data_IF_977558325973
#
_entry.id   IF_977558325973
#
_cell.length_a   1.000
_cell.length_b   1.000
_cell.length_c   1.000
_cell.angle_alpha   90.00
_cell.angle_beta   90.00
_cell.angle_gamma   90.00
#
_symmetry.space_group_name_H-M   'P 1'
#
loop_
_entity.id
_entity.type
_entity.pdbx_description
1 polymer ?
#
# COMPACT_ATOMS: atom_id res chain seq x y z
N UNK A 1 -2.53 -7.89 -12.03
CA UNK A 1 -3.43 -7.37 -13.35
C UNK A 1 -2.82 -6.30 -13.98
N UNK A 2 -2.44 -6.08 -15.36
CA UNK A 2 -0.86 -5.52 -16.42
C UNK A 2 -1.97 -4.25 -16.08
N UNK A 3 -1.30 -3.36 -15.51
CA UNK A 3 -1.35 -1.69 -15.07
C UNK A 3 -1.05 -1.16 -16.62
N UNK A 4 -0.70 -1.77 -17.82
CA UNK A 4 -1.13 -1.46 -19.32
C UNK A 4 -2.55 -1.65 -19.81
N UNK A 5 -2.76 -3.05 -19.21
CA UNK A 5 -4.07 -3.24 -19.67
C UNK A 5 -5.48 -3.24 -19.16
N UNK A 6 -5.00 -2.49 -18.17
CA UNK A 6 -6.08 -1.40 -17.47
C UNK A 6 -6.21 0.01 -18.37
N UNK A 7 -5.30 0.50 -19.15
CA UNK A 7 -5.05 1.66 -20.03
C UNK A 7 -4.82 2.87 -18.99
N UNK A 8 -3.45 2.65 -17.86
CA UNK A 8 -3.11 3.09 -17.14
C UNK A 8 -2.00 3.25 -17.25
N UNK A 9 -1.79 4.20 -18.56
CA UNK A 9 -0.28 4.57 -19.15
C UNK A 9 0.89 5.29 -18.29
N UNK A 10 0.05 6.05 -17.98
CA UNK A 10 1.06 7.11 -16.34
C UNK A 10 1.89 5.92 -15.77
N UNK A 11 1.21 5.09 -14.85
CA UNK A 11 1.91 3.91 -14.10
C UNK A 11 2.15 3.00 -15.10
N UNK A 12 2.17 2.75 -16.12
CA UNK A 12 2.75 1.78 -17.04
C UNK A 12 3.97 2.17 -17.24
N UNK A 13 4.31 3.51 -17.52
CA UNK A 13 5.53 3.94 -18.12
C UNK A 13 6.21 4.17 -17.04
N UNK A 14 5.38 4.62 -15.60
CA UNK A 14 6.57 4.66 -14.24
C UNK A 14 7.14 3.29 -13.91
N UNK A 15 6.22 1.99 -14.05
CA UNK A 15 6.53 0.74 -13.91
C UNK A 15 7.97 0.67 -15.20
N UNK A 16 7.76 0.98 -16.09
CA UNK A 16 8.53 0.60 -17.12
C UNK A 16 10.00 1.07 -16.54
N UNK A 17 10.12 2.81 -16.53
CA UNK A 17 11.42 3.40 -16.36
C UNK A 17 11.98 2.64 -15.40
N UNK A 18 11.20 2.09 -13.96
CA UNK A 18 11.96 1.50 -12.87
C UNK A 18 12.33 -0.07 -13.14
N UNK A 19 11.80 -0.43 -14.43
CA UNK A 19 12.13 -1.72 -15.02
C UNK A 19 13.83 -1.46 -15.76
N UNK A 20 13.96 -0.69 -16.25
CA UNK A 20 15.03 -0.34 -17.19
C UNK A 20 16.25 0.07 -16.01
N UNK A 21 15.87 1.02 -14.66
CA UNK A 21 16.84 1.43 -13.83
C UNK A 21 17.27 -0.03 -13.27
N UNK A 22 16.38 -0.84 -13.16
CA UNK A 22 17.29 -2.55 -12.27
C UNK A 22 17.72 -2.87 -13.51
N UNK A 23 17.81 -3.05 -14.85
CA UNK A 23 18.11 -3.49 -16.02
C UNK A 23 19.81 -3.25 -15.51
N UNK A 24 19.55 -1.76 -15.49
CA UNK A 24 20.71 -1.21 -15.71
C UNK A 24 21.96 -1.76 -14.41
N UNK A 25 21.07 -1.88 -13.23
CA UNK A 25 22.21 -1.80 -11.98
C UNK A 25 21.83 -3.39 -11.81
N UNK A 26 21.17 -4.42 -12.04
CA UNK A 26 21.48 -5.61 -11.75
C UNK A 26 22.54 -6.60 -13.00
N UNK A 27 22.74 -5.98 -14.18
CA UNK A 27 23.31 -6.44 -15.50
C UNK A 27 22.59 -7.56 -15.86
N UNK A 28 21.51 -7.02 -16.57
CA UNK A 28 21.57 -8.15 -17.77
C UNK A 28 20.85 -9.22 -17.59
N UNK A 29 20.98 -9.80 -16.44
CA UNK A 29 20.67 -11.52 -15.78
C UNK A 29 18.94 -11.72 -16.29
N UNK A 30 18.52 -10.64 -16.81
CA UNK A 30 16.73 -11.10 -16.48
C UNK A 30 16.10 -11.76 -17.77
N UNK A 31 14.94 -12.39 -17.12
CA UNK A 31 14.15 -13.07 -18.39
C UNK A 31 13.65 -12.27 -18.88
N UNK A 32 13.67 -10.44 -18.86
CA UNK A 32 13.05 -9.83 -19.89
C UNK A 32 13.81 -8.69 -20.72
N UNK A 33 13.10 -9.12 -21.98
CA UNK A 33 13.54 -8.24 -23.24
C UNK A 33 13.23 -7.00 -23.34
N UNK A 34 14.67 -6.22 -23.53
CA UNK A 34 14.65 -5.36 -23.13
C UNK A 34 13.54 -4.43 -24.76
N UNK A 35 13.60 -5.13 -25.42
CA UNK A 35 12.43 -4.50 -26.57
C UNK A 35 11.10 -4.68 -26.55
N UNK A 36 10.53 -5.25 -25.60
CA UNK A 36 9.46 -5.52 -24.76
C UNK A 36 8.98 -4.31 -24.21
N UNK A 37 9.91 -4.15 -23.08
CA UNK A 37 10.66 -2.81 -22.61
C UNK A 37 10.36 -0.94 -22.89
N UNK A 38 10.55 -1.37 -24.19
CA UNK A 38 10.85 -0.28 -25.22
C UNK A 38 9.16 0.04 -25.78
N UNK A 39 9.04 -1.21 -26.27
CA UNK A 39 7.59 -1.34 -26.70
C UNK A 39 6.53 -0.46 -26.12
N UNK A 40 6.68 -1.26 -24.69
CA UNK A 40 5.15 -0.59 -23.78
C UNK A 40 6.05 0.81 -23.14
N UNK A 41 7.30 1.42 -23.20
CA UNK A 41 7.14 2.75 -23.07
C UNK A 41 6.74 3.99 -23.81
N UNK A 42 6.97 3.33 -25.33
CA UNK A 42 7.01 3.82 -26.53
C UNK A 42 5.32 4.16 -26.70
N UNK A 43 4.69 3.37 -26.47
CA UNK A 43 3.01 3.25 -26.09
C UNK A 43 2.72 3.82 -25.63
N UNK A 44 2.67 3.65 -24.20
CA UNK A 44 2.49 4.83 -22.91
C UNK A 44 2.66 6.08 -23.18
N UNK A 45 4.06 6.47 -23.61
CA UNK A 45 4.80 8.18 -23.89
C UNK A 45 3.87 8.50 -24.86
N UNK A 46 3.37 7.65 -25.66
CA UNK A 46 2.51 7.94 -27.31
C UNK A 46 1.12 8.36 -26.84
N UNK A 47 0.14 7.11 -25.37
CA UNK A 47 -0.79 7.51 -25.22
C UNK A 47 -1.56 9.25 -24.50
N UNK A 48 -0.18 8.79 -24.02
CA UNK A 48 0.31 10.55 -22.84
C UNK A 48 0.86 11.81 -24.22
N UNK A 49 0.81 11.66 -24.92
CA UNK A 49 0.67 12.64 -25.61
C UNK A 49 1.97 12.97 -26.25
N UNK A 50 3.09 12.38 -25.08
CA UNK A 50 4.71 12.71 -25.24
C UNK A 50 5.29 12.15 -26.83
N UNK A 51 5.02 12.81 -27.71
CA UNK A 51 5.40 11.89 -29.07
C UNK A 51 7.02 12.06 -29.44
N UNK A 52 7.90 13.09 -28.84
CA UNK A 52 9.33 12.98 -28.65
C UNK A 52 9.84 11.62 -27.90
N UNK A 53 9.42 11.40 -27.28
CA UNK A 53 9.29 10.32 -26.12
C UNK A 53 9.08 9.02 -26.55
N UNK A 54 8.05 8.93 -27.12
CA UNK A 54 7.56 7.71 -27.86
C UNK A 54 8.82 7.51 -29.02
N UNK A 55 8.90 8.56 -29.73
CA UNK A 55 9.35 8.12 -30.55
C UNK A 55 11.03 8.17 -30.48
N UNK A 56 11.97 8.26 -29.21
CA UNK A 56 12.71 7.96 -29.08
C UNK A 56 12.99 6.62 -28.40
N UNK A 57 11.61 5.65 -27.92
CA UNK A 57 11.92 4.73 -27.14
C UNK A 57 12.13 3.98 -27.83
N UNK A 58 10.98 4.30 -29.29
CA UNK A 58 10.86 3.20 -30.69
C UNK A 58 12.56 3.33 -31.24
N UNK A 59 12.99 4.13 -31.22
CA UNK A 59 14.56 4.13 -31.75
C UNK A 59 15.36 3.24 -31.11
N UNK A 60 15.64 3.32 -29.75
CA UNK A 60 16.19 2.28 -29.09
C UNK A 60 15.87 1.00 -28.96
N UNK A 61 14.52 0.58 -29.76
CA UNK A 61 14.53 -0.53 -29.88
C UNK A 61 15.13 -0.62 -31.46
N UNK A 62 14.96 -0.10 -32.00
CA UNK A 62 15.63 -0.35 -33.38
C UNK A 62 17.07 -0.53 -33.50
N UNK A 63 17.94 0.25 -31.98
CA UNK A 63 18.79 0.09 -31.83
C UNK A 63 19.34 -1.28 -31.46
N UNK A 64 18.79 -2.12 -30.95
CA UNK A 64 19.13 -3.47 -30.64
C UNK A 64 18.24 -4.68 -31.55
N UNK A 65 16.90 -4.31 -31.91
CA UNK A 65 16.68 -5.00 -33.67
C UNK A 65 16.47 -4.03 -34.48
N UNK A 66 17.09 -3.61 -35.53
CA UNK A 66 17.01 -3.32 -36.68
C UNK A 66 15.95 -3.76 -37.52
N UNK A 67 15.80 -4.66 -37.14
CA UNK A 67 14.64 -5.44 -38.30
C UNK A 67 13.34 -5.49 -37.57
N UNK A 68 13.06 -4.85 -36.52
CA UNK A 68 11.34 -4.81 -36.08
C UNK A 68 10.67 -4.07 -36.80
N UNK A 69 9.78 -4.59 -37.75
CA UNK A 69 8.88 -4.37 -38.43
C UNK A 69 7.98 -3.09 -37.80
N UNK A 70 7.30 -3.84 -36.35
CA UNK A 70 6.82 -2.71 -35.91
C UNK A 70 6.97 -1.15 -35.36
N UNK A 71 8.71 -1.29 -34.86
CA UNK A 71 9.34 -0.06 -34.49
C UNK A 71 9.57 0.91 -35.77
N UNK A 72 9.81 0.04 -37.09
CA UNK A 72 10.04 1.40 -38.08
C UNK A 72 8.36 1.95 -38.84
N UNK A 73 7.52 1.03 -38.48
CA UNK A 73 6.26 1.79 -38.91
C UNK A 73 6.23 2.35 -38.01
N UNK A 74 6.23 2.26 -36.58
CA UNK A 74 5.85 3.66 -35.10
C UNK A 74 6.83 4.60 -35.65
N UNK A 75 7.92 4.65 -35.85
CA UNK A 75 8.75 5.81 -35.79
C UNK A 75 8.40 6.89 -37.37
N UNK A 76 8.26 6.16 -37.75
CA UNK A 76 7.89 6.83 -39.43
C UNK A 76 6.28 7.61 -39.04
N UNK A 77 5.32 6.74 -38.19
CA UNK A 77 4.09 7.48 -37.59
C UNK A 77 4.22 8.24 -36.65
N UNK A 78 5.17 8.20 -35.46
CA UNK A 78 5.36 9.34 -35.36
C UNK A 78 5.75 10.70 -35.11
N UNK A 79 7.28 10.56 -36.16
CA UNK A 79 7.72 11.83 -36.76
C UNK A 79 6.42 12.44 -37.63
N UNK A 80 5.98 11.76 -38.65
CA UNK A 80 4.63 12.70 -39.25
C UNK A 80 3.86 13.10 -38.24
N UNK A 81 3.22 12.54 -37.14
CA UNK A 81 2.18 13.61 -36.03
C UNK A 81 3.08 14.87 -35.48
N UNK A 82 4.34 14.31 -35.52
CA UNK A 82 5.42 15.35 -34.80
C UNK A 82 5.12 16.72 -36.13
N UNK A 83 5.49 16.78 -37.06
CA UNK A 83 5.66 17.33 -38.82
C UNK A 83 3.82 17.92 -38.59
N UNK A 84 3.18 17.12 -38.76
CA UNK A 84 1.77 17.45 -39.14
C UNK A 84 1.23 17.90 -37.76
N UNK A 85 0.47 17.52 -37.21
CA UNK A 85 -0.77 17.96 -35.65
C UNK A 85 0.58 18.03 -34.04
N UNK A 86 1.13 18.67 -34.88
CA UNK A 86 1.86 19.52 -33.17
C UNK A 86 1.68 20.09 -32.33
N UNK A 87 1.00 20.59 -32.52
CA UNK A 87 -0.87 21.29 -31.45
C UNK A 87 -1.02 20.01 -31.19
N UNK A 88 -1.93 19.45 -31.35
CA UNK A 88 -2.45 18.00 -30.23
C UNK A 88 -1.84 17.11 -29.87
N UNK A 89 -0.41 17.22 -29.59
CA UNK A 89 0.41 16.19 -28.80
C UNK A 89 1.01 17.20 -27.97
N UNK A 90 1.04 18.21 -27.50
CA UNK A 90 2.26 19.38 -26.73
C UNK A 90 1.97 18.50 -25.64
N UNK A 91 3.23 18.36 -24.99
CA UNK A 91 4.04 18.01 -23.92
C UNK A 91 2.74 18.02 -22.41
N UNK A 92 2.19 17.10 -21.99
CA UNK A 92 1.30 17.76 -20.32
C UNK A 92 1.87 17.20 -19.13
N UNK A 93 3.83 16.72 -19.28
CA UNK A 93 4.75 16.83 -18.90
C UNK A 93 5.28 18.14 -18.68
N UNK A 94 5.41 19.36 -19.70
CA UNK A 94 5.93 20.77 -19.45
C UNK A 94 5.96 21.79 -18.72
N UNK A 95 4.57 21.58 -17.85
CA UNK A 95 4.20 22.34 -16.94
C UNK A 95 4.00 21.75 -15.65
N UNK A 96 4.67 20.06 -15.30
CA UNK A 96 4.42 19.59 -13.83
C UNK A 96 5.54 19.27 -13.90
N UNK A 97 6.75 19.87 -13.55
CA UNK A 97 8.05 19.67 -13.41
C UNK A 97 8.42 18.38 -12.22
N UNK A 98 9.30 17.52 -12.27
CA UNK A 98 9.51 16.69 -11.72
C UNK A 98 10.62 16.96 -10.42
N UNK A 99 9.88 18.01 -9.81
CA UNK A 99 10.22 18.96 -8.40
C UNK A 99 9.04 19.11 -7.62
N UNK A 100 9.43 18.91 -6.60
CA UNK A 100 7.95 18.52 -5.51
C UNK A 100 7.20 19.65 -5.70
N UNK A 101 6.37 20.33 -6.46
CA UNK A 101 5.52 21.40 -6.07
C UNK A 101 4.70 20.78 -4.90
N UNK A 102 4.34 21.10 -4.03
CA UNK A 102 3.39 21.30 -3.06
C UNK A 102 2.33 21.66 -3.34
N UNK A 103 1.34 20.06 -3.42
CA UNK A 103 -0.20 20.68 -3.82
C UNK A 103 -1.00 21.72 -2.94
N UNK A 104 -1.59 22.90 -3.86
CA UNK A 104 -1.81 24.17 -3.05
C UNK A 104 -3.53 23.34 -2.74
N UNK A 105 -3.58 23.86 -0.80
CA UNK A 105 -4.64 23.60 -0.44
C UNK A 105 -6.28 24.05 -1.27
N UNK A 106 -6.48 24.48 -2.16
CA UNK A 106 -7.74 24.33 -2.84
C UNK A 106 -7.42 23.12 -4.00
N UNK A 107 -6.51 23.11 -4.58
CA UNK A 107 -6.12 21.66 -5.24
C UNK A 107 -6.82 20.27 -4.45
N UNK A 108 -6.20 20.51 -3.21
CA UNK A 108 -6.31 19.05 -2.28
C UNK A 108 -7.97 19.31 -1.80
N UNK A 109 -8.60 20.58 -1.93
CA UNK A 109 -10.19 20.03 -1.34
C UNK A 109 -10.64 19.74 -2.53
N UNK A 110 -10.35 19.60 -4.18
CA UNK A 110 -11.52 19.48 -5.15
C UNK A 110 -10.76 17.60 -5.58
N UNK A 111 -9.79 17.13 -5.10
CA UNK A 111 -9.58 15.88 -5.18
C UNK A 111 -10.68 14.65 -4.40
N UNK A 112 -10.56 13.39 -5.00
CA UNK A 112 -11.62 12.62 -4.15
C UNK A 112 -10.65 12.07 -3.38
N UNK A 113 -11.71 11.46 -2.52
CA UNK A 113 -10.93 10.39 -0.90
C UNK A 113 -9.75 9.15 -1.74
N UNK A 114 -9.96 9.05 -2.98
CA UNK A 114 -9.02 7.98 -3.30
C UNK A 114 -7.81 8.60 -3.93
N UNK A 115 -7.75 9.71 -4.76
CA UNK A 115 -6.98 10.49 -4.97
C UNK A 115 -5.85 11.43 -3.57
N UNK A 116 -6.50 11.65 -2.58
CA UNK A 116 -6.12 11.71 -1.65
C UNK A 116 -5.30 10.68 -0.72
N UNK A 117 -5.88 9.45 -0.46
CA UNK A 117 -5.12 8.08 -0.30
C UNK A 117 -3.94 8.32 -1.43
N UNK A 118 -3.94 8.26 -2.53
CA UNK A 118 -2.70 7.82 -3.39
C UNK A 118 -1.91 8.71 -3.16
N UNK A 119 -2.25 9.99 -2.85
CA UNK A 119 -1.28 11.25 -2.73
C UNK A 119 -0.29 10.53 -1.64
N UNK A 120 -0.76 10.35 -0.69
CA UNK A 120 0.15 10.49 0.71
C UNK A 120 1.18 9.24 0.51
N UNK A 121 1.29 8.43 -0.61
CA UNK A 121 2.41 7.63 -0.99
C UNK A 121 3.50 8.07 -1.66
N UNK A 122 3.16 9.30 -2.02
CA UNK A 122 4.04 10.36 -2.28
C UNK A 122 5.46 11.06 -1.97
N UNK A 123 5.18 10.97 -0.50
CA UNK A 123 5.90 11.90 0.08
C UNK A 123 5.18 12.72 1.40
N UNK A 124 6.17 13.37 2.28
CA UNK A 124 5.36 13.69 3.61
C UNK A 124 4.52 14.53 3.32
N UNK A 125 3.47 14.19 4.17
CA UNK A 125 1.78 15.47 4.06
C UNK A 125 2.27 15.49 5.74
N UNK A 126 3.03 17.02 5.93
CA UNK A 126 3.32 17.56 7.08
C UNK A 126 1.79 17.78 7.50
N UNK A 127 1.14 17.50 9.35
CA UNK A 127 0.19 17.87 9.34
C UNK A 127 0.00 19.53 9.71
N UNK A 128 -1.00 20.02 9.58
CA UNK A 128 -0.77 21.35 9.73
C UNK A 128 -0.24 21.62 11.01
N UNK A 129 0.38 22.86 11.52
CA UNK A 129 0.60 22.96 12.79
C UNK A 129 0.20 23.16 13.80
N UNK A 130 -1.25 23.65 13.95
CA UNK A 130 -2.15 23.46 14.60
C UNK A 130 -2.09 22.08 15.45
N UNK A 131 -2.30 21.09 14.61
CA UNK A 131 -2.61 19.62 14.78
C UNK A 131 -1.18 19.36 14.92
N UNK A 132 -0.03 19.64 15.08
CA UNK A 132 1.33 19.29 15.12
C UNK A 132 1.43 19.49 16.66
N UNK A 133 1.39 20.85 16.79
CA UNK A 133 1.75 21.33 18.15
C UNK A 133 0.88 20.70 19.38
N UNK A 134 0.18 20.19 18.92
CA UNK A 134 -0.69 19.18 20.10
C UNK A 134 -0.63 17.91 20.47
N UNK A 135 0.28 17.50 19.48
CA UNK A 135 0.68 16.24 19.91
C UNK A 135 2.32 16.05 21.06
N UNK A 136 1.50 14.51 21.88
CA UNK A 136 2.04 14.72 23.19
C UNK A 136 2.42 13.02 23.48
N UNK A 137 3.46 12.81 23.87
CA UNK A 137 3.71 11.00 24.74
C UNK A 137 3.44 11.38 26.25
N UNK A 138 3.19 10.52 26.55
CA UNK A 138 2.90 10.35 27.98
C UNK A 138 2.77 8.55 28.32
N UNK A 139 2.75 8.41 29.68
CA UNK A 139 3.06 7.14 30.05
C UNK A 139 1.14 6.64 30.76
N UNK A 140 1.14 5.77 29.93
CA UNK A 140 -0.58 4.97 30.67
C UNK A 140 -1.00 4.27 31.81
N UNK A 141 -1.11 3.81 32.79
CA UNK A 141 -1.15 3.02 33.48
C UNK A 141 -2.61 2.41 33.66
N UNK A 142 -3.45 3.03 32.83
CA UNK A 142 -5.34 2.36 32.60
C UNK A 142 -5.78 2.54 34.08
N UNK A 143 -5.88 3.53 34.91
CA UNK A 143 -6.33 3.62 36.41
C UNK A 143 -5.71 2.83 36.92
N UNK A 144 -4.40 2.80 36.84
CA UNK A 144 -3.54 1.68 38.25
C UNK A 144 -3.89 0.45 38.11
N UNK A 145 -4.32 0.23 36.51
CA UNK A 145 -3.69 -1.55 36.41
C UNK A 145 -2.64 -2.11 36.90
N UNK A 146 -2.86 -3.13 37.84
CA UNK A 146 -1.42 -3.77 38.81
C UNK A 146 -0.52 -4.02 38.00
N UNK A 147 -0.54 -4.44 36.65
CA UNK A 147 0.55 -4.99 35.41
C UNK A 147 1.78 -3.11 34.97
N UNK A 148 0.61 -2.62 34.41
CA UNK A 148 0.68 -1.35 34.27
C UNK A 148 1.36 -0.31 34.98
N UNK A 149 1.14 -0.32 36.39
CA UNK A 149 1.74 0.38 37.75
C UNK A 149 3.25 -0.04 37.60
N UNK A 150 4.03 -0.68 37.63
CA UNK A 150 5.13 -1.07 37.35
C UNK A 150 5.86 -0.76 35.97
N UNK A 151 4.92 -1.15 34.93
CA UNK A 151 4.96 -1.11 33.68
C UNK A 151 4.30 -0.35 33.15
N UNK A 152 4.33 0.92 32.83
CA UNK A 152 3.14 2.09 32.12
C UNK A 152 3.24 1.64 30.36
N UNK A 153 2.18 2.53 29.82
CA UNK A 153 2.29 1.83 28.40
C UNK A 153 2.85 3.18 28.17
N UNK A 154 3.92 3.50 26.83
CA UNK A 154 4.37 4.43 26.34
C UNK A 154 3.29 4.78 25.19
N UNK A 155 2.68 5.80 25.27
CA UNK A 155 1.48 6.62 24.19
C UNK A 155 1.88 7.59 23.71
N UNK A 156 1.65 7.85 22.16
CA UNK A 156 2.10 8.89 22.05
C UNK A 156 0.47 9.34 20.80
N UNK A 157 0.40 10.52 20.99
CA UNK A 157 -0.88 10.75 20.36
C UNK A 157 -0.62 10.84 18.67
N UNK A 158 -0.89 10.47 17.75
CA UNK A 158 -0.42 10.66 16.73
C UNK A 158 -1.81 11.63 15.69
N UNK A 159 -2.93 11.71 16.34
CA UNK A 159 -4.05 12.67 15.50
C UNK A 159 -5.19 12.87 16.85
N UNK A 160 -5.65 14.08 16.82
CA UNK A 160 -6.62 13.99 17.56
C UNK A 160 -8.17 13.94 17.43
N UNK A 161 -8.61 13.88 15.89
CA UNK A 161 -9.76 13.68 15.51
C UNK A 161 -9.88 13.24 14.09
N UNK A 162 -9.91 11.84 13.94
CA UNK A 162 -10.52 11.16 14.84
C UNK A 162 -9.13 11.00 16.32
N UNK A 163 -9.23 10.62 17.46
CA UNK A 163 -7.98 10.10 18.32
C UNK A 163 -7.45 8.68 17.51
N UNK A 164 -5.95 8.93 17.39
CA UNK A 164 -5.03 7.72 16.96
C UNK A 164 -4.32 8.03 17.88
N UNK A 165 -3.66 6.85 18.17
CA UNK A 165 -2.86 6.99 19.43
C UNK A 165 -1.55 5.65 18.82
N UNK A 166 -0.57 6.29 19.07
CA UNK A 166 0.80 4.79 18.69
C UNK A 166 1.22 4.09 19.85
N UNK A 167 1.18 3.19 20.24
CA UNK A 167 1.40 2.49 21.86
C UNK A 167 2.96 1.82 21.25
N UNK A 168 3.65 2.69 22.12
CA UNK A 168 5.28 1.96 21.81
C UNK A 168 5.61 0.63 22.76
N UNK A 169 6.70 -0.24 22.09
CA UNK A 169 6.69 -1.31 22.61
C UNK A 169 5.85 -2.52 23.46
N UNK A 170 4.61 -2.17 23.26
CA UNK A 170 3.71 -3.56 23.46
C UNK A 170 4.08 -4.76 23.27
N UNK A 171 4.99 -5.10 22.05
CA UNK A 171 5.37 -6.95 21.97
C UNK A 171 6.84 -6.65 21.85
N UNK A 172 7.33 -7.49 22.49
CA UNK A 172 8.66 -7.85 22.31
C UNK A 172 9.38 -8.40 21.16
N UNK A 173 10.35 -8.06 20.39
CA UNK A 173 11.10 -9.32 19.40
C UNK A 173 10.83 -10.56 19.31
N UNK A 174 10.67 -11.39 20.74
CA UNK A 174 10.48 -12.95 20.56
C UNK A 174 9.01 -13.47 20.64
N UNK A 175 8.02 -12.43 21.07
CA UNK A 175 6.25 -12.31 20.74
C UNK A 175 6.12 -12.34 19.83
N UNK A 176 6.78 -11.18 18.58
CA UNK A 176 6.64 -11.05 16.99
C UNK A 176 7.13 -12.04 16.54
N UNK A 177 8.70 -12.80 16.62
CA UNK A 177 8.56 -13.65 16.08
C UNK A 177 7.61 -15.01 16.18
N UNK A 178 7.33 -15.60 17.47
CA UNK A 178 6.49 -16.45 17.96
C UNK A 178 5.08 -16.12 17.01
N UNK A 179 4.67 -15.39 17.19
CA UNK A 179 3.59 -14.69 16.08
C UNK A 179 3.76 -15.06 14.60
N UNK A 180 4.68 -15.09 14.37
CA UNK A 180 5.38 -15.18 12.68
C UNK A 180 4.78 -16.56 12.47
N UNK A 181 5.74 -17.32 13.35
CA UNK A 181 5.98 -18.64 13.14
C UNK A 181 4.86 -19.36 13.16
N UNK A 182 3.90 -18.90 14.30
CA UNK A 182 2.34 -19.98 14.90
C UNK A 182 1.87 -19.31 13.18
N UNK A 183 1.73 -18.21 12.72
CA UNK A 183 0.69 -17.98 11.41
C UNK A 183 1.32 -18.19 10.12
N UNK A 184 2.49 -18.69 9.96
CA UNK A 184 3.59 -18.92 8.55
C UNK A 184 2.57 -19.71 7.84
N UNK A 185 2.06 -21.06 8.23
CA UNK A 185 1.56 -22.03 7.91
C UNK A 185 -0.14 -21.82 8.22
N UNK A 186 -0.81 -21.07 8.45
CA UNK A 186 -2.08 -20.42 8.42
C UNK A 186 -2.88 -19.83 7.83
N UNK A 187 -1.33 -18.33 7.08
CA UNK A 187 -1.32 -17.38 6.37
C UNK A 187 -2.82 -18.38 5.02
N UNK A 188 -3.70 -17.53 4.94
CA UNK A 188 -4.32 -17.92 3.74
C UNK A 188 -4.64 -16.48 2.61
N UNK A 189 -4.59 -16.73 1.38
CA UNK A 189 -4.72 -15.09 0.44
C UNK A 189 -6.28 -14.84 1.05
N UNK A 190 -6.28 -13.15 1.74
CA UNK A 190 -7.52 -12.50 1.80
C UNK A 190 -8.93 -12.37 1.15
N UNK A 191 -9.33 -12.76 1.48
CA UNK A 191 -10.80 -12.70 0.56
C UNK A 191 -12.23 -11.92 1.09
N UNK A 192 -12.84 -11.12 0.44
CA UNK A 192 -14.04 -10.36 0.58
C UNK A 192 -15.15 -10.86 0.41
N UNK A 193 -16.03 -10.76 0.99
CA UNK A 193 -17.58 -11.60 -0.09
C UNK A 193 -18.03 -10.79 -0.93
N UNK A 194 -18.28 -11.29 -1.94
CA UNK A 194 -18.71 -10.49 -3.30
C UNK A 194 -20.15 -10.22 -3.11
N UNK A 195 -20.66 -8.85 -3.42
CA UNK A 195 -21.89 -8.81 -2.81
C UNK A 195 -22.90 -9.15 -3.85
N UNK A 196 -22.57 -9.22 -5.17
CA UNK A 196 -23.48 -10.03 -6.44
C UNK A 196 -23.49 -11.50 -6.01
N UNK A 197 -22.23 -12.14 -5.68
CA UNK A 197 -22.30 -13.68 -5.55
C UNK A 197 -22.37 -14.25 -4.34
N UNK A 198 -22.28 -13.21 -3.13
CA UNK A 198 -22.60 -14.14 -1.76
C UNK A 198 -21.05 -14.74 -1.89
N UNK A 199 -20.21 -15.14 -2.36
CA UNK A 199 -19.02 -15.82 -1.89
C UNK A 199 -17.68 -14.84 -1.31
N UNK A 200 -16.92 -15.66 -0.98
CA UNK A 200 -15.75 -15.26 -0.35
C UNK A 200 -14.69 -15.45 -1.76
N UNK A 201 -14.31 -14.08 -1.99
CA UNK A 201 -13.65 -14.33 -3.53
C UNK A 201 -12.13 -13.28 -3.29
N UNK A 202 -11.14 -13.34 -3.79
CA UNK A 202 -10.15 -12.08 -3.73
C UNK A 202 -10.17 -10.91 -4.45
N UNK A 203 -10.28 -9.70 -3.80
CA UNK A 203 -10.47 -8.60 -3.77
C UNK A 203 -9.37 -7.59 -4.38
N UNK A 204 -9.49 -7.11 -5.09
CA UNK A 204 -8.60 -5.83 -5.43
C UNK A 204 -8.33 -4.67 -4.61
N UNK A 205 -8.49 -4.41 -3.61
CA UNK A 205 -8.76 -3.32 -2.71
C UNK A 205 -8.07 -3.96 -0.85
N UNK A 206 -8.06 -5.39 -1.36
CA UNK A 206 -7.30 -5.83 0.08
C UNK A 206 -6.47 -7.21 -0.70
N UNK A 207 -5.37 -6.81 -0.80
CA UNK A 207 -3.95 -7.55 -1.26
C UNK A 207 -3.17 -7.82 -0.22
N UNK A 208 -3.90 -9.01 0.64
CA UNK A 208 -2.77 -9.49 1.90
C UNK A 208 -2.97 -11.22 2.00
N UNK A 209 -2.51 -11.17 2.54
CA UNK A 209 -2.73 -12.99 3.02
C UNK A 209 -2.94 -12.82 4.90
N UNK A 210 -4.07 -13.59 5.53
CA UNK A 210 -4.23 -13.53 6.44
C UNK A 210 -4.85 -14.95 7.56
N UNK A 211 -4.36 -14.79 8.97
CA UNK A 211 -4.66 -15.99 9.42
C UNK A 211 -5.06 -15.30 11.16
N UNK A 212 -5.98 -16.14 11.79
CA UNK A 212 -6.59 -16.14 12.90
C UNK A 212 -5.81 -16.94 14.07
N UNK A 213 -5.13 -16.95 14.82
CA UNK A 213 -4.46 -17.02 16.15
C UNK A 213 -5.25 -17.22 17.42
N UNK A 214 -5.54 -18.07 18.01
CA UNK A 214 -5.93 -18.07 19.57
C UNK A 214 -5.06 -19.11 20.30
N UNK A 215 -5.34 -19.02 21.79
CA UNK A 215 -4.58 -20.05 22.34
C UNK A 215 -4.28 -21.36 21.94
N UNK A 216 -4.83 -21.60 21.39
CA UNK A 216 -5.24 -23.15 21.01
C UNK A 216 -4.25 -23.67 19.90
N UNK A 217 -4.00 -22.39 19.10
CA UNK A 217 -2.51 -22.51 18.37
C UNK A 217 -1.14 -22.36 18.82
N UNK A 218 -1.15 -21.44 20.47
CA UNK A 218 -0.16 -21.69 21.22
C UNK A 218 0.21 -22.21 22.26
N UNK A 219 0.66 -23.49 22.32
CA UNK A 219 0.86 -24.27 23.24
C UNK A 219 2.13 -23.54 24.48
N UNK A 220 3.06 -22.52 24.21
CA UNK A 220 3.90 -21.71 24.93
C UNK A 220 2.61 -20.51 25.74
N UNK A 221 1.89 -20.13 25.75
CA UNK A 221 0.57 -19.02 25.63
C UNK A 221 0.88 -17.68 25.35
N UNK A 222 2.08 -17.32 24.33
CA UNK A 222 2.33 -16.14 23.66
C UNK A 222 0.79 -15.35 23.66
N UNK A 223 0.06 -15.67 23.03
CA UNK A 223 -1.56 -15.29 22.20
C UNK A 223 -1.90 -14.79 23.73
N UNK A 224 -2.00 -15.87 24.66
CA UNK A 224 -3.10 -15.31 25.84
C UNK A 224 -2.34 -14.28 26.43
N UNK A 225 -1.23 -14.46 26.45
CA UNK A 225 -0.36 -13.20 27.82
C UNK A 225 -0.37 -11.71 26.78
N UNK A 226 -0.10 -11.84 25.21
CA UNK A 226 -0.84 -10.59 24.72
C UNK A 226 -1.85 -9.86 24.95
N UNK A 227 -3.08 -11.40 24.54
CA UNK A 227 -4.50 -10.48 25.14
C UNK A 227 -4.42 -10.04 26.32
N UNK A 228 -4.31 -10.75 27.47
CA UNK A 228 -4.40 -10.38 28.80
C UNK A 228 -3.39 -8.75 28.69
N UNK A 229 -1.97 -8.68 27.79
CA UNK A 229 -1.77 -7.09 27.71
C UNK A 229 -2.64 -6.03 26.89
N UNK A 230 -3.46 -6.62 26.57
CA UNK A 230 -4.70 -5.50 25.52
C UNK A 230 -5.17 -5.11 26.23
N UNK A 231 -5.83 -6.06 27.13
CA UNK A 231 -7.32 -6.20 27.87
C UNK A 231 -5.88 -5.01 28.82
N UNK A 232 -5.35 -5.20 29.93
CA UNK A 232 -4.78 -4.30 30.58
C UNK A 232 -4.73 -3.06 29.99
N UNK A 233 -4.40 -2.71 28.90
CA UNK A 233 -3.77 -1.44 28.36
C UNK A 233 -5.52 -0.07 28.11
N UNK A 234 -6.48 -1.43 27.28
CA UNK A 234 -7.35 -0.97 26.63
C UNK A 234 -8.59 -1.00 27.84
N UNK A 235 -8.38 -1.33 28.60
CA UNK A 235 -9.57 -1.86 30.37
C UNK A 235 -10.64 -2.35 29.06
N UNK A 236 -11.04 -3.28 28.22
CA UNK A 236 -11.34 -4.07 27.63
C UNK A 236 -11.91 -5.26 27.56
N UNK A 237 -12.33 -5.94 27.76
CA UNK A 237 -11.95 -7.91 28.01
C UNK A 237 -12.34 -8.45 26.81
N UNK A 238 -10.95 -9.56 26.75
CA UNK A 238 -10.55 -9.78 25.33
C UNK A 238 -11.82 -11.12 25.33
N UNK A 239 -12.58 -11.18 26.55
CA UNK A 239 -13.54 -12.34 26.17
C UNK A 239 -14.61 -12.80 25.31
N UNK A 240 -14.77 -11.24 24.67
CA UNK A 240 -15.90 -11.22 23.16
C UNK A 240 -15.33 -11.02 22.30
N UNK A 241 -13.77 -10.54 22.52
CA UNK A 241 -12.91 -10.16 21.22
C UNK A 241 -12.78 -11.16 20.38
N UNK A 242 -12.53 -10.85 18.67
CA UNK A 242 -12.22 -11.96 17.98
C UNK A 242 -10.63 -12.38 17.83
N UNK A 243 -10.35 -13.33 17.35
CA UNK A 243 -9.46 -13.91 17.19
C UNK A 243 -7.96 -12.94 17.18
N UNK A 244 -7.14 -13.42 17.41
CA UNK A 244 -6.04 -12.41 16.71
C UNK A 244 -5.60 -12.10 15.05
N UNK A 245 -5.60 -11.47 14.82
CA UNK A 245 -5.41 -11.34 13.29
C UNK A 245 -4.24 -11.02 12.85
N UNK A 246 -3.03 -11.87 12.21
CA UNK A 246 -2.60 -11.66 11.89
C UNK A 246 -2.06 -11.48 10.05
N UNK A 247 -1.67 -10.39 9.62
CA UNK A 247 -1.66 -10.16 8.18
C UNK A 247 -0.31 -9.50 7.55
N UNK A 248 -0.03 -10.36 6.38
CA UNK A 248 1.03 -10.29 5.88
C UNK A 248 0.36 -9.73 4.08
N UNK A 249 1.36 -8.47 4.28
CA UNK A 249 0.97 -7.96 3.29
C UNK A 249 2.17 -8.07 2.13
N UNK A 250 3.24 -8.60 2.04
CA UNK A 250 4.38 -8.74 1.01
C UNK A 250 4.65 -7.32 0.46
N UNK A 251 4.98 -8.06 -0.70
CA UNK A 251 5.48 -7.34 -1.83
C UNK A 251 4.18 -6.11 -2.88
N UNK A 252 3.73 -5.16 -2.80
CA UNK A 252 2.59 -4.05 -3.49
C UNK A 252 1.45 -5.26 -2.65
N UNK A 253 1.76 -5.44 -1.57
CA UNK A 253 0.58 -5.86 -0.65
C UNK A 253 -0.11 -4.44 -0.05
N UNK A 254 -1.88 -4.40 -0.03
CA UNK A 254 -2.04 -2.76 -0.13
C UNK A 254 -3.48 -3.55 0.87
N UNK A 255 -4.05 -2.34 1.94
CA UNK A 255 -5.53 -2.07 2.38
C UNK A 255 -6.10 -0.94 1.70
N UNK A 256 -7.40 -1.00 0.75
CA UNK A 256 -7.56 0.26 0.81
C UNK A 256 -8.20 1.08 1.99
N UNK A 257 -8.63 2.61 2.26
CA UNK A 257 -9.17 2.87 3.22
C UNK A 257 -10.55 2.45 3.81
N UNK A 258 -10.77 1.66 4.95
CA UNK A 258 -12.38 1.22 5.37
C UNK A 258 -12.41 1.23 6.83
N UNK A 259 -13.89 1.01 6.93
CA UNK A 259 -13.58 1.14 8.58
C UNK A 259 -13.79 -0.52 8.98
N UNK A 260 -13.57 -0.16 10.32
CA UNK A 260 -13.57 -1.59 11.30
C UNK A 260 -14.73 -2.04 11.68
N UNK A 261 -16.06 -1.06 11.67
CA UNK A 261 -17.33 -1.51 12.45
C UNK A 261 -18.18 -2.06 11.40
N UNK A 262 -18.97 -3.13 11.38
CA UNK A 262 -20.20 -3.55 10.64
C UNK A 262 -21.30 -2.57 10.55
N UNK A 263 -21.23 -2.30 9.41
CA UNK A 263 -22.65 -1.58 9.05
C UNK A 263 -23.97 -2.50 8.50
N UNK A 264 -24.24 -3.91 8.90
CA UNK A 264 -25.70 -4.51 8.41
C UNK A 264 -26.59 -4.71 9.90
N UNK A 265 -27.01 -4.40 10.40
CA UNK A 265 -28.28 -4.65 10.92
C UNK A 265 -28.24 -6.37 11.07
N UNK A 266 -27.76 -7.26 10.03
CA UNK A 266 -27.93 -8.42 10.32
C UNK A 266 -26.48 -9.32 10.47
N UNK A 267 -25.55 -8.55 10.29
CA UNK A 267 -24.01 -9.08 11.14
C UNK A 267 -23.84 -8.65 12.58
N UNK A 268 -25.09 -8.44 13.37
CA UNK A 268 -25.35 -8.67 14.92
C UNK A 268 -25.51 -10.23 15.65
N UNK A 269 -25.82 -11.17 14.91
CA UNK A 269 -25.77 -12.42 15.30
C UNK A 269 -24.66 -12.72 15.99
N UNK A 270 -23.63 -12.60 15.36
CA UNK A 270 -22.51 -12.65 16.51
C UNK A 270 -21.80 -11.66 17.18
N UNK A 271 -22.52 -10.82 18.30
CA UNK A 271 -21.36 -9.85 19.16
C UNK A 271 -20.09 -10.23 19.75
N UNK A 272 -19.15 -9.68 18.44
CA UNK A 272 -17.94 -9.88 18.73
C UNK A 272 -17.53 -8.44 18.87
N UNK A 273 -17.35 -7.59 19.62
CA UNK A 273 -16.81 -6.47 19.87
C UNK A 273 -15.31 -6.46 19.14
N UNK A 274 -15.39 -5.61 17.70
CA UNK A 274 -14.52 -5.39 16.49
C UNK A 274 -13.48 -4.02 17.08
N UNK A 275 -12.19 -4.35 18.27
CA UNK A 275 -11.50 -3.41 18.40
C UNK A 275 -10.25 -3.52 17.72
N UNK A 276 -10.56 -3.40 16.17
CA UNK A 276 -8.72 -4.03 15.76
C UNK A 276 -7.77 -2.91 16.03
N UNK A 277 -6.77 -3.27 16.58
CA UNK A 277 -5.49 -2.58 16.78
C UNK A 277 -4.41 -3.26 15.93
N UNK A 278 -3.78 -2.30 15.21
CA UNK A 278 -2.98 -2.69 14.40
C UNK A 278 -1.75 -2.60 14.56
N UNK A 279 -1.18 -3.84 14.81
CA UNK A 279 0.71 -3.60 15.30
C UNK A 279 1.65 -3.44 13.77
N UNK A 280 2.11 -2.51 13.51
CA UNK A 280 3.34 -2.12 13.00
C UNK A 280 4.41 -3.29 13.23
N UNK A 281 4.45 -4.16 12.55
CA UNK A 281 6.03 -4.87 12.88
C UNK A 281 6.28 -4.78 11.10
N UNK A 282 7.42 -3.68 11.41
CA UNK A 282 7.98 -3.45 10.56
C UNK A 282 9.19 -4.80 9.57
N UNK A 283 9.39 -4.78 8.34
CA UNK A 283 9.65 -5.90 7.71
C UNK A 283 11.18 -6.38 8.60
N UNK A 284 10.70 -7.64 9.15
CA UNK A 284 11.99 -8.60 8.88
C UNK A 284 11.08 -9.59 8.05
N UNK A 285 12.07 -9.86 6.90
CA UNK A 285 11.34 -11.23 6.07
C UNK A 285 11.07 -12.48 6.67
N UNK A 286 9.12 -12.67 6.36
CA UNK A 286 8.89 -13.97 6.34
C UNK A 286 9.63 -14.95 6.04
N UNK A 287 10.55 -15.36 6.24
CA UNK A 287 11.14 -16.87 5.56
C UNK A 287 10.38 -17.56 4.67
#
# INVERSE_FOLDING_TARGET
MDVYDSKDYRYARDWMKETLRLLDEEGHSSTVDLSDVYDHLSFAEYKLGNLKRAAHYTRLMLQNDPTHARAQRNVAYFEELIRTEPEKYINQDDERGEEGEGETAESRESMTQYERYQSLCRGPWPLPKEYDSELTCFYYDNHRTPSLVIRPVKVEVVFHKPRIFMLRGILSEREMDRLKELAGPILKRATAKNADSGKDEPAHYRISKSGWLSSKHDPLGYVDRIDRRIEDFTGLTMSTAEQLQVVNYGIGGHYEPHYDFGTDEASFTDVHLSCQMWNWVVPQYFP
#
